data_IF_077090463337
#
_entry.id   IF_077090463337
#
_cell.length_a   1.000
_cell.length_b   1.000
_cell.length_c   1.000
_cell.angle_alpha   90.00
_cell.angle_beta   90.00
_cell.angle_gamma   90.00
#
_symmetry.space_group_name_H-M   'P 1'
#
loop_
_entity.id
_entity.type
_entity.pdbx_description
1 polymer ?
#
# COMPACT_ATOMS: atom_id res chain seq x y z
N UNK A 1 -29.71 -24.35 15.37
CA UNK A 1 -29.57 -22.89 15.30
C UNK A 1 -29.79 -22.36 16.86
N UNK A 2 -28.75 -21.80 17.61
CA UNK A 2 -28.78 -21.42 18.70
C UNK A 2 -28.23 -20.11 19.11
N UNK A 3 -28.31 -19.27 19.99
CA UNK A 3 -28.42 -17.77 19.85
C UNK A 3 -27.08 -16.57 19.77
N UNK A 4 -27.34 -15.90 18.97
CA UNK A 4 -26.16 -14.51 18.95
C UNK A 4 -26.02 -13.52 20.15
N UNK A 5 -24.63 -14.54 21.04
CA UNK A 5 -24.00 -13.42 22.20
C UNK A 5 -24.01 -11.78 21.21
N UNK A 6 -24.75 -11.31 22.03
CA UNK A 6 -24.73 -9.84 21.36
C UNK A 6 -23.07 -9.51 23.06
N UNK A 7 -21.91 -9.34 22.53
CA UNK A 7 -21.12 -8.56 23.54
C UNK A 7 -21.70 -7.29 23.83
N UNK A 8 -22.39 -7.54 24.91
CA UNK A 8 -22.95 -5.74 25.33
C UNK A 8 -21.10 -5.06 25.89
N UNK A 9 -20.49 -4.28 24.92
CA UNK A 9 -19.32 -3.48 25.45
C UNK A 9 -20.31 -2.28 26.79
N UNK A 10 -19.44 -2.73 27.53
CA UNK A 10 -19.92 -1.89 28.78
C UNK A 10 -19.39 -0.06 28.27
N UNK A 11 -20.42 0.99 28.10
CA UNK A 11 -19.94 2.63 27.97
C UNK A 11 -19.47 2.85 29.55
N UNK A 12 -18.31 3.16 29.47
CA UNK A 12 -17.10 3.63 30.33
C UNK A 12 -17.67 4.82 30.74
N UNK A 13 -17.78 5.47 31.45
CA UNK A 13 -18.02 7.15 31.96
C UNK A 13 -17.39 7.39 31.35
N UNK A 14 -17.80 9.24 30.50
CA UNK A 14 -17.16 10.36 29.96
C UNK A 14 -16.92 10.89 31.07
N UNK A 15 -16.08 10.68 32.20
CA UNK A 15 -15.88 11.52 32.99
C UNK A 15 -14.82 11.02 34.47
N UNK A 16 -13.62 11.32 33.40
CA UNK A 16 -12.24 11.64 34.88
C UNK A 16 -11.66 12.38 33.39
N UNK A 17 -10.53 13.03 33.78
CA UNK A 17 -9.67 14.03 32.86
C UNK A 17 -8.60 13.64 32.11
N UNK A 18 -8.53 12.77 30.78
CA UNK A 18 -7.68 13.04 29.93
C UNK A 18 -6.84 14.07 28.86
N UNK A 19 -6.48 15.35 30.20
CA UNK A 19 -5.85 15.82 30.13
C UNK A 19 -4.41 15.96 29.33
N UNK A 20 -4.27 16.84 28.24
CA UNK A 20 -2.83 16.87 27.78
C UNK A 20 -1.96 15.76 27.54
N UNK A 21 -2.02 14.63 27.73
CA UNK A 21 -0.88 13.24 27.43
C UNK A 21 -1.11 12.48 26.31
N UNK A 22 -2.62 12.42 25.92
CA UNK A 22 -2.90 11.85 24.66
C UNK A 22 -2.85 12.79 23.40
N UNK A 23 -2.86 14.47 23.85
CA UNK A 23 -3.48 15.62 22.76
C UNK A 23 -1.58 15.28 22.22
N UNK A 24 -0.41 15.67 23.36
CA UNK A 24 0.95 15.29 23.22
C UNK A 24 1.64 14.71 22.24
N UNK A 25 1.19 12.81 22.60
CA UNK A 25 1.45 12.03 21.61
C UNK A 25 0.89 12.00 20.36
N UNK A 26 -0.22 12.72 19.98
CA UNK A 26 -1.30 13.23 19.14
C UNK A 26 -0.17 13.82 17.82
N UNK A 27 0.17 14.77 18.63
CA UNK A 27 0.85 16.50 17.86
C UNK A 27 2.58 15.98 17.77
N UNK A 28 3.19 14.91 18.08
CA UNK A 28 4.54 14.56 18.76
C UNK A 28 4.29 13.71 16.72
N UNK A 29 3.09 12.49 17.39
CA UNK A 29 2.89 12.19 15.80
C UNK A 29 2.81 12.77 14.50
N UNK A 30 1.95 13.83 14.49
CA UNK A 30 1.83 14.55 13.20
C UNK A 30 3.13 15.57 13.21
N UNK A 31 3.88 15.94 14.04
CA UNK A 31 5.01 16.70 13.60
C UNK A 31 6.27 15.75 13.21
N UNK A 32 6.41 14.38 13.04
CA UNK A 32 7.05 13.62 12.47
C UNK A 32 7.12 12.40 11.28
N UNK A 33 5.46 12.90 10.92
CA UNK A 33 5.41 12.37 9.71
C UNK A 33 5.30 12.53 8.78
N UNK A 34 5.70 14.01 8.46
CA UNK A 34 6.02 14.79 7.37
C UNK A 34 7.33 14.44 6.76
N UNK A 35 8.17 14.87 7.54
CA UNK A 35 9.63 14.84 8.05
C UNK A 35 10.20 12.81 7.43
N UNK A 36 9.60 12.08 8.13
CA UNK A 36 9.88 10.87 7.20
C UNK A 36 8.95 11.17 6.09
N UNK A 37 7.92 11.02 5.41
CA UNK A 37 7.37 10.88 4.46
C UNK A 37 8.30 11.86 3.05
N UNK A 38 8.86 12.81 3.42
CA UNK A 38 10.00 13.62 2.55
C UNK A 38 10.89 13.06 2.34
N UNK A 39 11.67 12.34 3.49
CA UNK A 39 13.21 11.46 3.60
C UNK A 39 12.28 10.26 2.25
N UNK A 40 11.38 9.37 2.57
CA UNK A 40 11.01 8.14 2.07
C UNK A 40 10.53 8.30 0.45
N UNK A 41 10.68 9.87 0.27
CA UNK A 41 10.77 9.65 -1.20
C UNK A 41 11.37 10.37 -2.12
N UNK A 42 12.53 10.61 -1.47
CA UNK A 42 14.02 11.15 -1.90
C UNK A 42 14.92 10.35 -2.53
N UNK A 43 14.23 9.93 -4.03
CA UNK A 43 14.76 8.59 -4.41
C UNK A 43 15.88 9.40 -5.48
N UNK A 44 17.43 8.50 -5.70
CA UNK A 44 18.72 8.47 -6.36
C UNK A 44 17.79 8.73 -8.24
N UNK A 45 18.73 9.41 -9.01
CA UNK A 45 18.28 9.14 -10.55
C UNK A 45 17.94 7.45 -11.20
N UNK A 46 19.29 6.54 -10.34
CA UNK A 46 19.51 5.54 -10.82
C UNK A 46 18.15 4.15 -9.91
N UNK A 47 17.59 4.71 -8.99
CA UNK A 47 16.35 4.14 -8.17
C UNK A 47 15.19 4.62 -9.26
N UNK A 48 15.12 5.82 -9.25
CA UNK A 48 14.04 6.53 -10.45
C UNK A 48 13.42 5.62 -11.60
N UNK A 49 14.92 5.23 -12.49
CA UNK A 49 14.93 4.87 -13.78
C UNK A 49 14.43 3.41 -13.66
N UNK A 50 15.25 2.46 -12.68
CA UNK A 50 14.17 0.81 -12.51
C UNK A 50 13.16 1.07 -12.31
N UNK A 51 12.88 1.94 -10.83
CA UNK A 51 11.14 2.25 -10.81
C UNK A 51 10.07 1.81 -12.00
N UNK A 52 10.70 3.39 -12.55
CA UNK A 52 9.92 3.99 -13.97
C UNK A 52 10.12 2.79 -15.26
N UNK A 53 11.47 1.74 -15.52
CA UNK A 53 10.75 0.57 -16.19
C UNK A 53 10.17 -0.48 -15.87
N UNK A 54 10.41 -0.84 -14.29
CA UNK A 54 9.82 -1.61 -13.73
C UNK A 54 8.17 -1.16 -14.27
N UNK A 55 7.50 -0.26 -13.85
CA UNK A 55 6.14 0.75 -13.97
C UNK A 55 5.86 -0.17 -15.54
N UNK A 56 6.43 0.55 -16.51
CA UNK A 56 6.38 0.32 -17.80
C UNK A 56 6.16 -1.35 -18.65
N UNK A 57 7.43 -2.24 -18.20
CA UNK A 57 6.82 -3.38 -18.09
C UNK A 57 5.69 -4.04 -17.26
N UNK A 58 5.22 -3.18 -16.04
CA UNK A 58 4.00 -3.76 -16.05
C UNK A 58 2.77 -3.74 -16.61
N UNK A 59 2.48 -3.88 -17.85
CA UNK A 59 1.87 -4.24 -19.15
C UNK A 59 1.08 -5.12 -19.74
N UNK A 60 -0.69 -5.36 -19.74
CA UNK A 60 -1.25 -6.62 -20.28
C UNK A 60 -0.61 -6.58 -21.87
N UNK A 61 -0.67 -7.81 -21.93
CA UNK A 61 -0.05 -8.19 -23.73
C UNK A 61 -0.93 -7.21 -25.20
N UNK A 62 -0.81 -6.51 -25.68
CA UNK A 62 -1.17 -6.40 -27.02
C UNK A 62 -2.11 -7.02 -27.66
N UNK A 63 -3.40 -6.59 -28.34
CA UNK A 63 -4.08 -7.43 -28.71
C UNK A 63 -3.48 -8.08 -29.68
N UNK A 64 -2.99 -7.48 -30.71
CA UNK A 64 -3.06 -7.95 -32.13
C UNK A 64 -1.97 -8.73 -31.87
N UNK A 65 -1.22 -8.84 -30.98
CA UNK A 65 -0.43 -10.17 -30.45
C UNK A 65 -0.85 -11.66 -30.52
N UNK A 66 -2.31 -11.37 -29.85
CA UNK A 66 -3.24 -12.45 -29.26
C UNK A 66 -3.44 -12.98 -31.28
N UNK A 67 -3.41 -12.44 -31.58
CA UNK A 67 -4.52 -12.61 -32.98
C UNK A 67 -3.56 -13.23 -34.49
N UNK A 68 -2.17 -12.79 -33.59
CA UNK A 68 -0.83 -13.78 -34.82
C UNK A 68 -1.05 -15.21 -34.58
N UNK A 69 -0.97 -15.91 -36.11
CA UNK A 69 -1.21 -17.46 -35.87
C UNK A 69 -0.28 -17.83 -35.66
N UNK A 70 -0.13 -19.26 -35.19
CA UNK A 70 0.76 -19.99 -34.02
C UNK A 70 1.24 -19.07 -32.84
N UNK A 71 0.44 -18.34 -32.26
CA UNK A 71 0.62 -17.53 -30.83
C UNK A 71 0.39 -18.60 -29.96
N UNK A 72 1.40 -18.48 -28.85
CA UNK A 72 1.02 -19.39 -28.08
C UNK A 72 0.90 -18.60 -26.51
N UNK A 73 1.44 -17.67 -26.87
CA UNK A 73 1.37 -16.54 -25.45
C UNK A 73 -0.44 -15.26 -25.51
N UNK A 74 -0.29 -16.20 -23.96
CA UNK A 74 -2.08 -15.66 -23.82
C UNK A 74 -2.10 -13.95 -22.89
N UNK A 75 -1.03 -14.54 -21.59
CA UNK A 75 -1.35 -13.65 -20.86
C UNK A 75 0.43 -13.05 -20.48
N UNK A 76 0.70 -11.62 -20.02
CA UNK A 76 2.25 -11.69 -19.44
C UNK A 76 2.35 -12.15 -18.34
N UNK A 77 3.22 -13.30 -18.02
CA UNK A 77 3.66 -14.37 -17.04
C UNK A 77 4.59 -13.57 -16.15
N UNK A 78 5.16 -12.72 -16.31
CA UNK A 78 6.22 -11.77 -15.60
C UNK A 78 5.19 -10.88 -15.11
N UNK A 79 4.06 -9.85 -15.51
CA UNK A 79 3.09 -9.11 -14.62
C UNK A 79 3.41 -9.08 -13.35
N UNK A 80 3.37 -8.12 -12.40
CA UNK A 80 3.44 -8.11 -10.88
C UNK A 80 2.23 -7.08 -10.43
N UNK A 81 1.79 -7.40 -9.11
CA UNK A 81 0.85 -6.86 -8.23
C UNK A 81 1.90 -6.47 -7.08
N UNK A 82 1.73 -4.96 -6.65
CA UNK A 82 2.61 -4.36 -5.76
C UNK A 82 2.21 -4.74 -4.50
N UNK A 83 1.52 -5.29 -4.17
CA UNK A 83 0.78 -5.90 -2.76
C UNK A 83 1.38 -6.90 -2.69
N UNK A 84 1.51 -7.83 -3.71
CA UNK A 84 1.92 -9.60 -3.66
C UNK A 84 3.47 -9.69 -3.69
N UNK A 85 4.12 -8.83 -4.60
CA UNK A 85 5.56 -8.93 -5.17
C UNK A 85 6.67 -7.67 -4.99
N UNK A 86 7.31 -7.49 -3.99
CA UNK A 86 8.51 -6.42 -3.90
C UNK A 86 9.35 -6.09 -5.37
N UNK A 87 9.59 -5.38 -5.83
CA UNK A 87 10.65 -5.35 -6.84
C UNK A 87 12.45 -5.45 -6.56
N UNK A 88 12.29 -5.57 -4.98
CA UNK A 88 13.90 -5.82 -4.90
C UNK A 88 14.42 -4.97 -5.44
N UNK A 89 14.70 -3.63 -5.35
CA UNK A 89 15.59 -2.52 -5.72
C UNK A 89 16.15 -1.66 -4.60
#
# INVERSE_FOLDING_TARGET
MPEGRRIRIPHVGRDELGTSRDAANMEIHEQYTDEIIAIQSHKSFRTKVKLARAQKQNRPIPQWIRLRTGNTIRYNAKRRHWRKTRIGI
#
